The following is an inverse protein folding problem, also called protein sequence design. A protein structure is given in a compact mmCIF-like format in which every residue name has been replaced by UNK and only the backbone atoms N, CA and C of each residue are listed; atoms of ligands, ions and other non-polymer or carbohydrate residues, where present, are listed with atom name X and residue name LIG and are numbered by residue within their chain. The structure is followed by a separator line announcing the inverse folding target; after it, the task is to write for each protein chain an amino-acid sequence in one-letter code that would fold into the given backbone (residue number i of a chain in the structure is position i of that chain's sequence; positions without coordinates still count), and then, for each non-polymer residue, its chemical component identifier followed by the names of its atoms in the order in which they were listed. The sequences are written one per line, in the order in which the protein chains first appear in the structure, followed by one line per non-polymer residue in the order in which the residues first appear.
data_IF_625426031053
#
_entry.id   IF_625426031053
#
_cell.length_a   1.000
_cell.length_b   1.000
_cell.length_c   1.000
_cell.angle_alpha   90.00
_cell.angle_beta   90.00
_cell.angle_gamma   90.00
#
_symmetry.space_group_name_H-M   'P 1'
#
loop_
_entity.id
_entity.type
_entity.pdbx_description
1 polymer ?
#
# COMPACT_ATOMS: atom_id res chain seq x y z
N UNK A 1 -20.82 -9.90 -20.01
CA UNK A 1 -22.29 -10.30 -20.25
C UNK A 1 -23.24 -10.21 -18.65
N UNK A 2 -22.52 -10.71 -17.69
CA UNK A 2 -23.12 -11.00 -15.86
C UNK A 2 -23.87 -9.82 -15.19
N UNK A 3 -22.85 -8.41 -15.76
CA UNK A 3 -23.22 -6.97 -15.05
C UNK A 3 -24.50 -6.68 -15.81
N UNK A 4 -24.75 -6.99 -17.19
CA UNK A 4 -26.28 -6.30 -17.69
C UNK A 4 -27.30 -7.18 -17.39
N UNK A 5 -27.23 -8.31 -16.50
CA UNK A 5 -28.26 -9.25 -15.90
C UNK A 5 -29.31 -8.59 -14.29
N UNK A 6 -27.61 -8.15 -13.66
CA UNK A 6 -27.79 -7.32 -12.33
C UNK A 6 -28.20 -6.67 -12.85
N UNK A 7 -29.78 -5.90 -11.90
CA UNK A 7 -30.28 -4.42 -11.92
C UNK A 7 -29.29 -3.28 -11.26
N UNK A 8 -28.45 -3.55 -10.67
CA UNK A 8 -27.74 -2.87 -9.57
C UNK A 8 -26.06 -3.26 -9.84
N UNK A 9 -25.40 -2.24 -10.26
CA UNK A 9 -24.05 -1.76 -9.64
C UNK A 9 -23.66 -0.63 -9.07
N UNK A 10 -22.56 -1.38 -8.13
CA UNK A 10 -22.30 -0.93 -7.12
C UNK A 10 -21.10 -0.34 -6.82
N UNK A 11 -20.07 0.60 -7.25
CA UNK A 11 -18.87 0.89 -6.96
C UNK A 11 -18.32 0.90 -5.36
N UNK A 12 -17.55 0.09 -4.85
CA UNK A 12 -16.82 0.22 -3.33
C UNK A 12 -15.46 1.19 -3.44
N UNK A 13 -15.41 1.65 -3.10
CA UNK A 13 -14.12 2.29 -3.00
C UNK A 13 -13.27 2.34 -1.45
N UNK A 14 -11.80 2.49 -1.93
CA UNK A 14 -11.37 2.44 -0.59
C UNK A 14 -11.37 3.39 0.88
N UNK A 15 -11.87 3.12 2.00
CA UNK A 15 -11.90 3.65 3.15
C UNK A 15 -10.69 4.81 3.47
N UNK A 16 -11.36 5.96 3.76
CA UNK A 16 -10.54 6.96 4.16
C UNK A 16 -9.69 6.92 5.68
N UNK A 17 -8.28 6.73 5.61
CA UNK A 17 -7.56 6.67 7.22
C UNK A 17 -8.47 7.04 7.99
N UNK A 18 -9.38 8.09 8.22
CA UNK A 18 -9.99 8.21 9.20
C UNK A 18 -11.18 7.35 9.95
N UNK A 19 -11.65 6.37 8.88
CA UNK A 19 -12.97 5.62 9.25
C UNK A 19 -12.02 3.91 9.75
N UNK A 20 -10.61 4.41 8.83
CA UNK A 20 -9.82 3.05 9.21
C UNK A 20 -9.20 3.00 10.89
N UNK A 21 -8.75 4.42 11.05
CA UNK A 21 -8.49 4.30 12.74
C UNK A 21 -9.93 4.17 13.62
N UNK A 22 -10.99 4.56 13.38
CA UNK A 22 -12.01 4.03 14.00
C UNK A 22 -12.77 2.82 14.16
N UNK A 23 -11.88 2.37 13.06
CA UNK A 23 -12.58 0.59 12.88
C UNK A 23 -11.13 -0.11 13.73
N UNK A 24 -9.81 0.80 13.87
CA UNK A 24 -9.01 -0.11 14.83
C UNK A 24 -9.29 0.01 16.19
N UNK A 25 -9.63 1.54 16.69
CA UNK A 25 -9.83 1.44 17.72
C UNK A 25 -11.49 0.69 18.18
N UNK A 26 -12.18 0.57 17.49
CA UNK A 26 -13.82 -0.13 17.54
C UNK A 26 -13.31 -1.85 17.65
N UNK A 27 -12.33 -2.13 16.83
CA UNK A 27 -11.38 -3.91 16.72
C UNK A 27 -10.70 -3.80 18.08
N UNK A 28 -9.60 -2.95 18.65
CA UNK A 28 -9.21 -3.37 19.74
C UNK A 28 -9.70 -3.18 20.96
N UNK A 29 -11.06 -2.63 21.08
CA UNK A 29 -11.65 -2.64 22.42
C UNK A 29 -12.98 -3.77 22.47
N UNK A 30 -12.92 -5.07 21.57
CA UNK A 30 -13.22 -5.81 21.33
C UNK A 30 -12.81 -6.92 22.85
N UNK A 31 -11.25 -7.05 22.14
CA UNK A 31 -10.54 -8.26 22.76
C UNK A 31 -10.04 -7.40 24.06
N UNK A 32 -10.61 -6.22 24.69
CA UNK A 32 -9.63 -5.24 25.83
C UNK A 32 -8.42 -4.82 25.68
N UNK A 33 -8.15 -4.78 24.59
CA UNK A 33 -6.56 -4.51 24.52
C UNK A 33 -6.70 -2.87 24.13
N UNK A 34 -5.92 -1.83 24.81
CA UNK A 34 -6.00 -0.61 24.63
C UNK A 34 -4.83 -0.52 23.34
N UNK A 35 -5.27 0.90 22.65
CA UNK A 35 -4.76 1.09 21.34
C UNK A 35 -4.09 2.91 21.65
N UNK A 36 -3.39 3.33 21.75
CA UNK A 36 -3.36 4.45 21.30
C UNK A 36 -3.86 5.09 20.03
N UNK A 37 -3.99 6.92 20.11
CA UNK A 37 -4.15 7.22 18.81
C UNK A 37 -3.45 7.28 17.92
N UNK A 38 -1.91 7.44 17.78
CA UNK A 38 -0.77 7.26 16.98
C UNK A 38 -0.93 6.02 16.68
N UNK A 39 -0.52 4.80 17.50
CA UNK A 39 -0.72 3.60 16.90
C UNK A 39 -2.06 3.08 15.80
N UNK A 40 -3.70 3.39 16.40
CA UNK A 40 -4.17 3.47 15.58
C UNK A 40 -3.84 4.45 13.96
N UNK A 41 -3.95 5.52 14.16
CA UNK A 41 -3.08 6.08 12.46
C UNK A 41 -2.20 5.72 11.56
N UNK A 42 -1.15 5.06 12.56
CA UNK A 42 -0.08 3.96 11.78
C UNK A 42 -0.48 2.95 11.33
N UNK A 43 -1.51 1.91 12.35
CA UNK A 43 -1.70 0.81 11.48
C UNK A 43 -2.98 1.44 10.36
N UNK A 44 -3.97 2.30 10.28
CA UNK A 44 -4.59 2.81 9.53
C UNK A 44 -3.57 3.21 8.33
N UNK A 45 -2.87 3.93 8.60
CA UNK A 45 -2.12 4.56 7.31
C UNK A 45 -1.47 3.37 6.33
N UNK A 46 -1.22 2.65 6.81
CA UNK A 46 -0.48 1.47 6.01
C UNK A 46 -1.78 0.44 6.13
N UNK A 47 -2.60 0.62 6.14
CA UNK A 47 -3.60 -0.47 5.76
C UNK A 47 -4.44 -0.18 4.17
N UNK A 48 -3.61 0.54 3.66
CA UNK A 48 -4.45 0.67 2.17
C UNK A 48 -5.65 0.83 1.29
N UNK A 49 -6.43 1.55 2.37
CA UNK A 49 -7.98 1.96 2.62
C UNK A 49 -8.63 0.47 2.86
N UNK A 50 -7.94 -0.27 3.41
CA UNK A 50 -8.97 -1.79 3.82
C UNK A 50 -9.13 -2.25 5.15
N UNK A 51 -10.24 -2.21 5.68
CA UNK A 51 -10.48 -2.66 7.07
C UNK A 51 -9.83 -3.91 7.13
N UNK A 52 -10.10 -4.53 6.29
CA UNK A 52 -9.70 -5.94 6.85
C UNK A 52 -7.92 -6.22 6.79
N UNK A 53 -7.06 -5.41 6.14
CA UNK A 53 -6.19 -5.02 6.19
C UNK A 53 -5.74 -4.39 7.42
N UNK A 54 -6.55 -3.67 8.05
CA UNK A 54 -5.97 -2.85 9.68
C UNK A 54 -6.40 -3.79 10.38
N UNK A 55 -7.63 -4.68 10.13
CA UNK A 55 -7.86 -5.35 11.35
C UNK A 55 -6.52 -6.95 11.34
N UNK A 56 -6.50 -7.22 10.38
CA UNK A 56 -4.90 -7.93 10.55
C UNK A 56 -3.52 -7.78 10.78
N UNK A 57 -3.35 -6.27 10.85
CA UNK A 57 -2.03 -5.84 11.70
C UNK A 57 -2.53 -5.14 13.12
N UNK A 58 -3.88 -4.78 13.52
CA UNK A 58 -4.34 -4.84 14.74
C UNK A 58 -4.23 -5.93 15.51
N UNK A 59 -4.62 -7.32 15.38
CA UNK A 59 -4.03 -8.61 15.98
C UNK A 59 -2.69 -8.78 15.48
N UNK A 60 -2.15 -8.81 14.91
CA UNK A 60 -0.81 -9.06 15.00
C UNK A 60 0.28 -7.72 16.33
N UNK A 61 -0.32 -6.75 16.03
CA UNK A 61 0.17 -5.50 17.03
C UNK A 61 -0.45 -6.24 18.81
N UNK A 62 -1.24 -6.84 18.57
CA UNK A 62 -2.44 -7.29 19.87
C UNK A 62 -1.19 -8.05 20.56
N UNK A 63 -1.25 -9.36 19.81
CA UNK A 63 -0.12 -10.63 20.02
C UNK A 63 0.85 -10.27 20.46
N UNK A 64 1.60 -9.66 19.79
CA UNK A 64 3.50 -9.12 20.21
C UNK A 64 2.85 -8.76 21.58
N UNK A 65 1.69 -7.74 21.84
CA UNK A 65 1.55 -6.59 22.54
C UNK A 65 1.54 -7.89 23.78
N UNK A 66 0.81 -8.89 23.63
CA UNK A 66 0.35 -9.89 24.92
C UNK A 66 1.69 -10.98 25.35
N UNK A 67 2.84 -10.80 24.24
CA UNK A 67 4.22 -11.71 24.16
C UNK A 67 5.14 -10.33 24.81
N UNK A 68 4.71 -9.34 24.20
CA UNK A 68 5.86 -8.47 25.53
C UNK A 68 5.25 -8.12 27.06
N UNK A 69 4.14 -8.70 27.34
CA UNK A 69 3.71 -8.52 28.83
C UNK A 69 2.77 -6.53 28.30
N UNK A 70 2.96 -6.21 27.59
CA UNK A 70 2.29 -4.79 27.50
C UNK A 70 0.70 -4.90 27.53
N UNK A 71 0.25 -3.98 28.16
CA UNK A 71 -0.93 -4.09 28.22
C UNK A 71 -1.73 -2.70 27.05
N UNK A 72 -0.97 -1.92 26.55
CA UNK A 72 -1.53 -1.53 25.35
C UNK A 72 -0.33 -1.24 24.42
N UNK A 73 -1.24 -0.76 22.93
CA UNK A 73 -0.36 -0.95 21.93
C UNK A 73 0.05 0.71 21.45
N UNK A 74 1.32 1.15 21.58
CA UNK A 74 1.61 2.64 21.59
C UNK A 74 1.96 2.23 20.18
N UNK A 75 2.65 3.44 19.79
CA UNK A 75 3.28 4.14 18.29
C UNK A 75 4.97 3.07 17.68
N UNK A 76 5.11 2.91 19.16
CA UNK A 76 6.31 1.83 18.94
C UNK A 76 6.31 0.56 18.54
N UNK A 77 5.24 0.29 19.25
CA UNK A 77 4.91 -1.39 18.99
C UNK A 77 4.26 -1.63 17.45
N UNK A 78 3.45 -0.66 17.23
CA UNK A 78 3.05 -0.85 15.85
C UNK A 78 3.94 -0.67 14.40
N UNK A 79 4.86 0.43 14.89
CA UNK A 79 6.02 0.37 13.84
C UNK A 79 6.40 -1.02 13.81
N UNK A 80 6.94 -1.27 15.20
CA UNK A 80 7.75 -2.39 15.39
C UNK A 80 7.17 -4.16 15.26
N UNK A 81 5.82 -3.64 14.89
CA UNK A 81 5.20 -4.52 14.51
C UNK A 81 4.48 -4.84 12.99
N UNK A 82 4.72 -3.59 12.39
CA UNK A 82 4.44 -3.73 10.70
C UNK A 82 5.91 -3.89 10.23
N UNK A 83 7.15 -3.39 10.66
CA UNK A 83 8.10 -3.77 10.49
C UNK A 83 9.04 -5.16 10.64
N UNK A 84 8.21 -6.15 11.39
CA UNK A 84 8.33 -7.40 11.31
C UNK A 84 7.73 -8.19 10.43
N UNK A 85 6.78 -7.88 10.05
CA UNK A 85 5.86 -8.23 8.55
C UNK A 85 6.27 -7.46 7.37
N UNK A 86 7.10 -6.87 7.32
CA UNK A 86 7.69 -6.41 5.77
C UNK A 86 6.58 -5.33 5.17
N UNK A 87 6.26 -4.42 6.38
CA UNK A 87 5.31 -3.39 6.22
C UNK A 87 5.85 -2.26 6.39
N UNK A 88 6.27 -1.46 5.23
CA UNK A 88 7.35 -0.48 5.86
C UNK A 88 6.39 0.89 5.19
N UNK A 89 6.42 2.27 4.80
CA UNK A 89 6.39 3.75 4.54
C UNK A 89 4.95 3.42 3.96
N UNK A 90 3.98 4.56 4.09
CA UNK A 90 3.07 3.96 3.47
C UNK A 90 1.94 2.38 2.79
N UNK A 91 1.92 1.43 4.02
CA UNK A 91 1.82 0.55 3.69
C UNK A 91 2.28 -0.36 2.42
N UNK A 92 3.44 0.14 2.09
CA UNK A 92 4.71 -0.61 0.91
C UNK A 92 4.71 -2.27 1.91
N UNK A 93 4.50 -3.48 0.73
CA UNK A 93 5.41 -4.48 0.96
C UNK A 93 6.74 -4.58 0.43
N UNK A 94 7.20 -5.56 0.41
CA UNK A 94 8.57 -5.95 -0.44
C UNK A 94 7.85 -6.08 -1.60
N UNK A 95 7.25 -6.66 -2.27
CA UNK A 95 6.98 -6.85 -3.69
C UNK A 95 6.59 -5.50 -4.55
N UNK A 96 5.93 -4.26 -4.04
CA UNK A 96 5.83 -2.96 -4.45
C UNK A 96 7.10 -2.42 -4.44
N UNK A 97 8.32 -2.64 -3.64
CA UNK A 97 9.32 -1.81 -3.77
C UNK A 97 10.27 -2.74 -4.73
N UNK A 98 10.14 -4.18 -4.92
CA UNK A 98 10.55 -4.69 -6.26
C UNK A 98 10.22 -4.51 -7.37
N UNK A 99 8.87 -3.95 -7.19
CA UNK A 99 8.25 -3.41 -8.72
C UNK A 99 8.54 -2.17 -9.24
N UNK A 100 9.11 -1.14 -8.14
CA UNK A 100 8.93 0.29 -8.07
C UNK A 100 10.84 -0.11 -8.67
N UNK A 101 11.63 -0.58 -7.97
CA UNK A 101 12.51 -0.69 -8.36
C UNK A 101 13.04 -1.30 -9.49
N UNK A 102 12.30 -2.27 -10.46
CA UNK A 102 12.11 -2.44 -11.43
C UNK A 102 11.99 -1.56 -12.54
N UNK A 103 11.12 -0.72 -11.98
CA UNK A 103 10.34 0.58 -12.83
C UNK A 103 11.79 1.77 -13.11
N UNK A 104 12.35 1.77 -11.72
CA UNK A 104 13.55 3.03 -11.74
C UNK A 104 14.74 2.17 -12.39
N UNK A 105 15.31 0.86 -12.98
CA UNK A 105 16.15 0.30 -13.91
C UNK A 105 15.77 0.70 -14.89
N UNK A 106 14.23 1.22 -15.60
CA UNK A 106 14.13 0.92 -17.03
C UNK A 106 13.66 2.58 -17.38
N UNK A 107 13.87 3.60 -16.17
CA UNK A 107 13.71 4.63 -16.35
C UNK A 107 14.96 5.50 -17.20
N UNK A 108 14.13 6.49 -18.15
CA UNK A 108 13.22 7.18 -18.46
C UNK A 108 12.17 6.36 -19.47
N UNK A 109 12.44 4.86 -19.57
CA UNK A 109 11.60 4.23 -20.71
C UNK A 109 10.16 3.68 -20.02
N UNK A 110 9.39 3.69 -20.40
CA UNK A 110 8.12 2.48 -19.88
C UNK A 110 8.69 1.66 -19.92
N UNK A 111 8.13 0.48 -18.39
CA UNK A 111 8.27 -1.03 -18.74
C UNK A 111 6.95 -1.82 -19.04
N UNK A 112 6.69 -2.37 -20.01
CA UNK A 112 5.71 -3.07 -20.05
C UNK A 112 5.19 -4.01 -19.06
N UNK A 113 3.96 -4.30 -18.19
CA UNK A 113 3.51 -5.18 -17.66
C UNK A 113 4.33 -6.35 -17.44
N UNK A 114 4.36 -7.42 -19.07
CA UNK A 114 4.92 -8.46 -19.26
C UNK A 114 6.48 -8.34 -19.04
N UNK A 115 7.33 -7.22 -18.64
CA UNK A 115 8.86 -7.23 -18.77
C UNK A 115 8.78 -7.41 -17.21
N UNK A 116 8.25 -6.38 -16.42
CA UNK A 116 7.70 -6.25 -14.87
C UNK A 116 7.42 -7.85 -14.46
N UNK A 117 6.49 -8.39 -14.68
CA UNK A 117 7.03 -9.51 -14.42
C UNK A 117 7.48 -10.84 -14.33
N UNK A 118 7.76 -10.74 -15.88
CA UNK A 118 9.61 -11.58 -15.70
C UNK A 118 10.77 -11.20 -15.20
N UNK A 119 10.98 -9.78 -14.84
CA UNK A 119 11.58 -9.52 -13.89
C UNK A 119 11.72 -10.06 -12.21
N UNK A 120 10.63 -10.14 -11.85
CA UNK A 120 9.75 -10.14 -10.58
C UNK A 120 9.82 -11.57 -10.54
N UNK A 121 9.54 -12.62 -11.42
CA UNK A 121 8.78 -13.59 -11.76
C UNK A 121 7.58 -13.72 -10.39
N UNK A 122 6.29 -13.22 -11.14
CA UNK A 122 5.23 -12.73 -10.63
C UNK A 122 4.43 -12.82 -12.11
N UNK A 123 2.79 -12.98 -11.65
CA UNK A 123 2.23 -13.00 -12.93
C UNK A 123 1.46 -11.71 -13.27
N UNK A 124 1.36 -11.61 -14.41
CA UNK A 124 0.78 -10.21 -15.34
C UNK A 124 -0.52 -9.74 -14.52
N UNK A 125 -1.45 -10.30 -14.01
CA UNK A 125 -2.47 -10.46 -13.02
C UNK A 125 -2.26 -10.10 -11.93
N UNK A 126 -1.47 -10.50 -11.17
CA UNK A 126 -1.57 -10.53 -9.67
C UNK A 126 -0.47 -8.84 -9.40
N UNK A 127 0.22 -8.51 -10.38
CA UNK A 127 1.10 -7.46 -10.29
C UNK A 127 -0.41 -6.46 -10.72
N UNK A 128 -1.01 -6.45 -11.88
CA UNK A 128 -2.13 -5.91 -11.84
C UNK A 128 -3.40 -5.61 -11.21
N UNK A 129 -4.26 -6.53 -10.55
CA UNK A 129 -4.76 -6.76 -9.74
C UNK A 129 -4.57 -6.44 -8.06
N UNK A 130 -3.43 -7.00 -7.74
CA UNK A 130 -3.13 -6.58 -5.96
C UNK A 130 -2.20 -5.91 -5.92
N UNK A 131 -1.32 -5.31 -6.93
CA UNK A 131 -0.26 -3.80 -6.26
C UNK A 131 -0.08 -3.16 -7.45
N UNK A 132 -0.16 -2.91 -8.41
CA UNK A 132 -0.57 -1.65 -9.14
C UNK A 132 -1.42 -0.67 -8.97
N UNK A 133 -2.39 -1.15 -8.24
CA UNK A 133 -3.95 -0.33 -7.51
C UNK A 133 -3.56 0.55 -6.48
N UNK A 134 -2.56 -0.08 -5.57
CA UNK A 134 -1.75 0.80 -4.59
C UNK A 134 -1.52 1.77 -5.01
N UNK A 135 -0.25 1.33 -5.69
CA UNK A 135 0.87 2.18 -6.44
C UNK A 135 0.48 3.55 -7.31
N UNK A 136 -0.90 3.19 -8.19
CA UNK A 136 -1.42 4.12 -8.37
C UNK A 136 -1.65 4.93 -7.63
N UNK A 137 -2.59 4.85 -6.59
CA UNK A 137 -3.49 5.83 -5.62
C UNK A 137 -2.60 6.33 -4.64
N UNK A 138 -1.84 6.17 -4.84
CA UNK A 138 -0.70 6.67 -4.04
C UNK A 138 0.46 7.54 -4.83
N UNK A 139 0.47 7.42 -5.94
CA UNK A 139 1.10 8.18 -7.05
C UNK A 139 2.25 8.02 -7.34
N UNK A 140 3.03 6.40 -6.89
CA UNK A 140 4.38 6.44 -7.01
C UNK A 140 4.27 5.38 -8.22
N UNK A 141 3.48 5.45 -9.11
CA UNK A 141 3.66 4.87 -10.68
C UNK A 141 2.21 5.23 -11.65
N UNK A 142 2.68 5.45 -12.72
CA UNK A 142 1.62 6.00 -13.63
C UNK A 142 1.20 4.94 -14.70
N UNK A 143 0.23 4.44 -15.26
CA UNK A 143 0.24 4.25 -16.72
C UNK A 143 0.23 4.77 -17.78
N UNK A 144 0.98 4.49 -18.53
CA UNK A 144 0.91 5.29 -20.16
C UNK A 144 0.57 3.91 -20.77
N UNK A 145 0.04 4.29 -22.74
CA UNK A 145 0.05 3.76 -23.68
C UNK A 145 1.23 2.71 -23.77
N UNK A 146 2.14 3.02 -23.21
CA UNK A 146 3.68 2.14 -23.92
C UNK A 146 3.92 0.97 -22.81
N UNK A 147 3.12 1.53 -21.62
CA UNK A 147 3.52 0.37 -19.76
C UNK A 147 3.82 1.46 -18.81
N UNK A 148 4.46 0.97 -18.32
CA UNK A 148 4.38 1.82 -16.74
C UNK A 148 5.76 2.48 -16.71
N UNK A 149 5.32 3.91 -15.49
CA UNK A 149 6.82 4.58 -15.34
C UNK A 149 6.82 4.92 -13.81
N UNK A 150 7.78 4.88 -13.18
CA UNK A 150 7.91 5.53 -11.65
C UNK A 150 7.31 6.81 -11.98
N UNK A 151 7.32 7.28 -10.72
CA UNK A 151 7.11 8.57 -10.72
C UNK A 151 8.39 9.19 -9.71
N UNK A 152 8.84 10.67 -9.75
CA UNK A 152 9.96 11.05 -8.76
C UNK A 152 9.26 10.58 -7.16
N UNK A 153 8.29 10.86 -6.67
CA UNK A 153 8.07 10.59 -5.70
C UNK A 153 8.05 8.86 -5.05
N UNK A 154 7.66 7.97 -6.28
CA UNK A 154 8.27 6.42 -6.12
C UNK A 154 9.56 6.64 -6.06
N UNK A 155 10.52 7.56 -6.80
CA UNK A 155 12.02 6.96 -6.79
C UNK A 155 12.46 7.53 -5.27
N UNK A 156 11.97 8.45 -4.73
CA UNK A 156 13.00 9.31 -3.39
C UNK A 156 11.57 8.38 -2.72
N UNK A 157 10.83 7.28 -2.57
CA UNK A 157 10.76 6.33 -1.60
C UNK A 157 11.06 5.61 -2.03
N UNK A 158 11.76 5.08 -2.64
CA UNK A 158 12.72 3.71 -3.08
C UNK A 158 14.41 4.23 -2.77
N UNK A 159 14.69 5.34 -2.62
CA UNK A 159 15.77 5.90 -2.49
C UNK A 159 16.60 5.76 -3.72
N UNK A 160 16.38 6.29 -4.86
CA UNK A 160 16.45 6.19 -6.14
C UNK A 160 16.45 7.99 -6.14
N UNK A 161 17.35 8.34 -7.14
CA UNK A 161 17.44 9.86 -7.90
C UNK A 161 16.56 10.01 -8.93
N UNK A 162 16.03 10.99 -8.75
CA UNK A 162 14.95 11.35 -10.14
C UNK A 162 16.21 11.72 -11.10
N UNK A 163 15.64 11.26 -12.33
CA UNK A 163 16.86 11.40 -13.63
C UNK A 163 16.71 13.28 -13.55
N UNK A 164 17.66 14.00 -13.45
CA UNK A 164 17.67 15.25 -13.78
C UNK A 164 17.36 15.92 -15.32
N UNK A 165 16.03 15.95 -15.46
CA UNK A 165 15.41 16.36 -16.93
C UNK A 165 14.60 17.52 -16.50
N UNK A 166 14.38 18.36 -17.65
CA UNK A 166 13.32 19.15 -17.74
C UNK A 166 12.16 18.65 -17.32
N UNK A 167 11.19 18.67 -16.59
CA UNK A 167 10.07 18.55 -16.16
C UNK A 167 9.51 17.98 -17.36
N UNK A 168 8.44 16.75 -17.50
CA UNK A 168 7.90 17.09 -18.74
C UNK A 168 6.60 17.41 -18.29
N UNK A 169 6.55 18.26 -18.62
CA UNK A 169 5.31 19.02 -18.76
C UNK A 169 3.62 18.31 -19.00
N UNK A 170 3.00 18.21 -17.72
CA UNK A 170 2.01 17.87 -17.70
C UNK A 170 0.85 18.12 -19.24
N UNK A 171 0.60 16.97 -19.73
CA UNK A 171 -0.39 17.00 -21.25
C UNK A 171 -1.89 17.55 -20.71
N UNK A 172 -2.09 18.76 -21.15
CA UNK A 172 -3.19 19.47 -21.09
C UNK A 172 -4.44 18.44 -21.51
N UNK A 173 -5.18 18.01 -20.62
CA UNK A 173 -6.37 16.65 -21.01
C UNK A 173 -7.47 17.33 -22.42
#
# INVERSE_FOLDING_TARGET
PFRARLGLSLRLDAYPPTELEQTARTAAAIPGVQIDDEAAAILASRSRGTPRIAGRFLKRARDRAQVDGNRAIDAELAEATLASIGVGGHGLEEMDRRILRCLADHTPQPAALKTIAAVIGEMEDTIEDVFEPHLLRSGFLRKTPRGRVITDEGMRLIGAEPPTGPEQGGLPF
#
